data_IF_816980283660
#
_entry.id   IF_816980283660
#
_cell.length_a   1.000
_cell.length_b   1.000
_cell.length_c   1.000
_cell.angle_alpha   90.00
_cell.angle_beta   90.00
_cell.angle_gamma   90.00
#
_symmetry.space_group_name_H-M   'P 1'
#
loop_
_entity.id
_entity.type
_entity.pdbx_description
1 polymer ?
#
# COMPACT_ATOMS: atom_id res chain seq x y z
N UNK A 1 -10.54 -3.16 2.65
CA UNK A 1 -10.96 -3.55 3.62
C UNK A 1 -11.41 -5.31 3.43
N UNK A 2 -12.60 -5.33 3.38
CA UNK A 2 -13.46 -7.13 2.88
C UNK A 2 -12.97 -7.87 1.74
N UNK A 3 -11.88 -7.44 1.43
CA UNK A 3 -11.41 -8.79 0.53
C UNK A 3 -9.77 -9.07 1.47
N UNK A 4 -9.85 -10.46 0.95
CA UNK A 4 -8.54 -10.77 1.39
C UNK A 4 -8.98 -12.51 1.89
N UNK A 5 -8.45 -13.37 2.24
CA UNK A 5 -8.62 -14.71 3.13
C UNK A 5 -7.28 -14.81 3.93
N UNK A 6 -7.37 -14.94 5.18
CA UNK A 6 -6.52 -15.55 5.98
C UNK A 6 -6.19 -16.90 6.03
N UNK A 7 -5.39 -17.14 5.68
CA UNK A 7 -4.76 -18.79 6.02
C UNK A 7 -4.74 -18.87 7.30
N UNK A 8 -5.52 -19.85 7.75
CA UNK A 8 -5.69 -20.47 9.49
C UNK A 8 -5.68 -21.83 9.72
N UNK A 9 -4.69 -22.31 10.89
CA UNK A 9 -5.23 -23.47 11.69
C UNK A 9 -6.40 -23.54 12.50
N UNK A 10 -7.50 -24.65 12.37
CA UNK A 10 -8.89 -24.20 13.41
C UNK A 10 -8.57 -24.93 14.46
N UNK A 11 -8.78 -24.82 15.57
CA UNK A 11 -8.67 -25.62 16.99
C UNK A 11 -8.88 -26.62 16.76
N UNK A 12 -9.79 -27.52 15.33
CA UNK A 12 -9.20 -29.31 15.23
C UNK A 12 -8.21 -30.19 14.40
N UNK A 13 -6.98 -28.65 14.17
CA UNK A 13 -6.03 -28.60 13.74
C UNK A 13 -5.81 -29.09 12.21
N UNK A 14 -7.24 -29.00 11.89
CA UNK A 14 -7.25 -29.08 9.95
C UNK A 14 -7.45 -27.13 9.24
N UNK A 15 -6.75 -27.23 8.40
CA UNK A 15 -6.45 -25.94 7.91
C UNK A 15 -7.78 -25.19 6.84
N UNK A 16 -7.80 -23.98 7.01
CA UNK A 16 -9.08 -23.35 6.67
C UNK A 16 -9.05 -23.27 4.66
N UNK A 17 -7.96 -23.95 4.30
CA UNK A 17 -7.83 -23.98 2.96
C UNK A 17 -7.20 -25.22 2.18
N UNK A 18 -7.19 -25.40 1.12
CA UNK A 18 -6.58 -26.36 0.75
C UNK A 18 -4.64 -25.97 0.34
N UNK A 19 -4.13 -26.87 1.38
CA UNK A 19 -2.55 -26.87 1.44
C UNK A 19 -1.85 -27.37 -0.14
N UNK A 20 -3.11 -28.50 0.01
CA UNK A 20 -2.03 -29.30 -1.51
C UNK A 20 -2.41 -28.86 -2.59
N UNK A 21 -3.23 -28.06 -2.96
CA UNK A 21 -3.77 -27.15 -4.09
C UNK A 21 -3.28 -25.61 -4.29
N UNK A 22 -3.15 -25.05 -3.03
CA UNK A 22 -3.03 -23.54 -3.21
C UNK A 22 -1.13 -23.13 -3.29
N UNK A 23 -1.39 -22.05 -4.37
CA UNK A 23 -0.12 -21.83 -4.75
C UNK A 23 -0.06 -20.34 -4.16
N UNK A 24 1.17 -19.95 -3.75
CA UNK A 24 1.95 -18.46 -3.53
C UNK A 24 2.22 -18.21 -4.99
N UNK A 25 1.28 -16.84 -5.58
CA UNK A 25 1.39 -16.37 -6.49
C UNK A 25 2.85 -15.33 -6.25
N UNK A 26 3.47 -15.40 -5.33
CA UNK A 26 4.57 -14.93 -5.42
C UNK A 26 6.22 -15.63 -5.37
N UNK A 27 6.08 -16.53 -5.00
CA UNK A 27 6.83 -17.35 -4.77
C UNK A 27 7.00 -18.78 -6.02
N UNK A 28 5.66 -18.80 -6.26
CA UNK A 28 4.88 -20.09 -7.24
C UNK A 28 5.63 -21.52 -6.37
N UNK A 29 5.18 -21.83 -5.36
CA UNK A 29 5.39 -22.82 -4.66
C UNK A 29 4.08 -23.05 -3.83
N UNK A 30 4.07 -23.60 -3.02
CA UNK A 30 3.20 -24.47 -2.28
C UNK A 30 2.90 -23.40 -0.94
N UNK A 31 1.87 -23.05 -0.67
CA UNK A 31 1.60 -22.07 0.52
C UNK A 31 2.19 -22.92 1.92
N UNK A 32 3.48 -22.20 2.90
CA UNK A 32 4.29 -22.86 3.33
C UNK A 32 3.88 -22.21 5.28
N UNK A 33 2.91 -21.00 5.17
CA UNK A 33 2.79 -20.70 6.03
C UNK A 33 1.53 -19.87 6.45
N UNK A 34 0.87 -19.72 7.80
CA UNK A 34 -0.32 -19.93 7.93
C UNK A 34 -0.73 -19.07 9.11
N UNK A 35 -1.42 -18.53 9.83
CA UNK A 35 -2.09 -18.56 11.54
C UNK A 35 -2.23 -19.73 12.04
N UNK A 36 -0.90 -19.85 13.18
CA UNK A 36 -1.69 -21.25 14.30
C UNK A 36 -2.42 -20.58 15.07
N UNK A 37 -3.38 -21.59 16.36
CA UNK A 37 -4.31 -21.03 16.73
C UNK A 37 -3.63 -19.99 17.89
N UNK A 38 -4.62 -18.71 18.25
CA UNK A 38 -4.56 -18.29 18.75
C UNK A 38 -3.57 -16.75 18.47
N UNK A 39 -2.99 -16.89 17.55
CA UNK A 39 -2.67 -16.39 17.26
C UNK A 39 -3.45 -15.31 15.75
N UNK A 40 -3.19 -14.04 15.87
CA UNK A 40 -3.92 -12.58 15.13
C UNK A 40 -2.76 -11.76 14.36
N UNK A 41 -3.51 -11.04 13.33
CA UNK A 41 -2.80 -10.10 12.45
C UNK A 41 -2.33 -9.14 13.14
N UNK A 42 -3.23 -8.73 14.55
CA UNK A 42 -2.76 -7.37 15.16
C UNK A 42 -1.21 -7.88 15.82
N UNK A 43 -1.54 -9.36 17.00
CA UNK A 43 -0.64 -9.63 17.19
C UNK A 43 1.03 -9.79 16.48
N UNK A 44 0.64 -10.66 15.52
CA UNK A 44 1.94 -10.99 14.69
C UNK A 44 2.79 -9.51 13.94
N UNK A 45 1.88 -8.63 13.58
CA UNK A 45 2.45 -7.42 12.87
C UNK A 45 2.75 -6.44 13.45
N UNK A 46 1.90 -6.37 15.06
CA UNK A 46 2.34 -5.40 16.23
C UNK A 46 1.91 -3.77 15.51
N UNK A 47 2.99 -2.88 15.34
CA UNK A 47 2.94 -1.40 15.39
C UNK A 47 2.34 -1.03 13.94
N UNK A 48 2.82 -1.87 12.98
CA UNK A 48 2.77 -2.05 11.16
C UNK A 48 1.61 -2.23 11.11
N UNK A 49 0.38 -3.54 11.92
CA UNK A 49 -0.96 -3.90 11.42
C UNK A 49 -1.62 -2.86 10.88
N UNK A 50 -2.09 -2.18 11.23
CA UNK A 50 -3.02 -1.11 11.23
C UNK A 50 -2.38 -0.38 9.26
N UNK A 51 -0.80 0.19 10.15
CA UNK A 51 -0.11 1.28 8.65
C UNK A 51 -0.54 -0.15 7.49
N UNK A 52 -0.33 -1.08 7.44
CA UNK A 52 -0.12 -2.44 6.41
C UNK A 52 -1.50 -2.51 6.04
N UNK A 53 -2.62 -2.81 6.90
CA UNK A 53 -3.78 -3.04 6.30
C UNK A 53 -4.34 -1.96 5.30
N UNK A 54 -4.19 -0.55 5.93
CA UNK A 54 -4.55 0.78 5.29
C UNK A 54 -3.92 0.91 3.65
N UNK A 55 -2.79 0.21 3.84
CA UNK A 55 -2.02 0.50 2.66
C UNK A 55 -2.53 -0.54 1.59
N UNK A 56 -2.56 -1.81 2.13
CA UNK A 56 -3.36 -2.47 1.03
C UNK A 56 -5.25 -2.25 0.93
N UNK A 57 -5.58 -1.78 1.57
CA UNK A 57 -6.96 -1.23 1.46
C UNK A 57 -6.69 -0.36 0.40
N UNK A 58 -6.16 0.32 0.38
CA UNK A 58 -5.85 1.86 -0.49
C UNK A 58 -5.68 1.60 -1.93
N UNK A 59 -4.24 0.54 -1.64
CA UNK A 59 -3.67 0.21 -2.92
C UNK A 59 -5.25 -0.94 -3.61
N UNK A 60 -5.94 -1.56 -3.37
CA UNK A 60 -7.47 -2.01 -3.66
C UNK A 60 -7.74 -0.45 -4.51
N UNK A 61 -8.37 -0.04 -3.11
CA UNK A 61 -8.96 1.73 -4.16
C UNK A 61 -8.20 2.31 -5.20
N UNK A 62 -7.10 2.18 -5.51
CA UNK A 62 -6.16 2.75 -6.44
C UNK A 62 -6.51 1.61 -7.89
N UNK A 63 -6.40 0.77 -7.40
CA UNK A 63 -7.03 -0.41 -8.90
C UNK A 63 -8.33 -0.07 -9.25
N UNK A 64 -9.32 -0.03 -8.40
CA UNK A 64 -10.55 -0.43 -8.66
C UNK A 64 -11.63 0.82 -9.01
N UNK A 65 -10.18 2.25 -8.46
CA UNK A 65 -11.02 3.54 -8.90
C UNK A 65 -10.45 3.54 -10.83
N UNK A 66 -9.93 2.84 -11.31
CA UNK A 66 -9.72 2.99 -12.90
C UNK A 66 -10.74 2.14 -13.76
N UNK A 67 -11.47 0.98 -12.62
CA UNK A 67 -12.37 0.03 -13.75
C UNK A 67 -13.56 0.96 -13.89
N UNK A 68 -13.82 1.15 -15.25
CA UNK A 68 -15.02 1.53 -16.20
C UNK A 68 -16.54 1.10 -15.32
N UNK A 69 -16.94 -0.07 -15.21
CA UNK A 69 -17.78 -0.72 -14.25
C UNK A 69 -18.16 -0.18 -13.32
N UNK A 70 -17.20 -0.03 -12.47
CA UNK A 70 -17.36 0.24 -10.85
C UNK A 70 -17.64 1.66 -11.20
N UNK A 71 -17.29 2.36 -11.96
CA UNK A 71 -17.27 4.03 -12.33
C UNK A 71 -18.72 4.05 -12.38
N UNK A 72 -19.35 3.53 -13.81
CA UNK A 72 -20.69 3.36 -14.53
C UNK A 72 -21.89 2.91 -13.13
N UNK A 73 -21.44 2.20 -12.64
CA UNK A 73 -22.27 1.38 -11.04
C UNK A 73 -22.33 2.86 -10.07
N UNK A 74 -21.53 4.07 -9.98
CA UNK A 74 -21.10 5.03 -9.06
C UNK A 74 -21.89 6.36 -10.03
N UNK A 75 -22.26 6.48 -11.12
CA UNK A 75 -23.12 7.21 -12.43
C UNK A 75 -21.80 8.17 -12.47
N UNK A 76 -20.83 7.68 -12.87
CA UNK A 76 -19.48 8.35 -13.56
C UNK A 76 -19.32 8.21 -14.92
N UNK A 77 -19.94 8.20 -15.66
CA UNK A 77 -19.60 7.66 -17.30
C UNK A 77 -18.53 8.21 -18.04
N UNK A 78 -17.99 8.03 -19.41
CA UNK A 78 -17.08 8.49 -20.07
C UNK A 78 -16.28 9.72 -19.40
N UNK A 79 -16.42 10.89 -19.93
CA UNK A 79 -15.67 11.98 -19.20
C UNK A 79 -15.89 12.27 -17.72
N UNK A 80 -16.98 12.04 -17.38
CA UNK A 80 -17.15 12.52 -15.99
C UNK A 80 -16.22 11.05 -15.15
N UNK A 81 -16.03 9.69 -15.53
CA UNK A 81 -15.53 8.87 -15.24
C UNK A 81 -13.82 9.26 -15.04
N UNK A 82 -13.24 9.37 -16.38
CA UNK A 82 -11.83 10.20 -16.87
C UNK A 82 -11.66 11.13 -15.51
N UNK A 83 -12.37 12.31 -15.49
CA UNK A 83 -11.91 12.98 -14.55
C UNK A 83 -12.20 12.48 -12.89
N UNK A 84 -12.87 11.97 -12.31
CA UNK A 84 -13.33 10.95 -11.10
C UNK A 84 -11.72 10.05 -11.40
N UNK A 85 -11.50 9.54 -12.10
CA UNK A 85 -9.83 8.54 -12.08
C UNK A 85 -8.87 9.96 -11.98
N UNK A 86 -8.49 10.94 -12.67
CA UNK A 86 -7.69 12.22 -12.47
C UNK A 86 -6.78 12.76 -11.23
N UNK A 87 -9.03 13.03 -10.73
CA UNK A 87 -8.58 13.64 -9.35
C UNK A 87 -8.95 12.65 -8.64
N UNK A 88 -8.85 11.58 -8.37
CA UNK A 88 -8.70 10.61 -7.71
C UNK A 88 -7.12 10.56 -7.09
N UNK A 89 -6.29 10.20 -8.32
CA UNK A 89 -5.35 10.27 -8.65
C UNK A 89 -3.90 11.17 -8.16
N UNK A 90 -4.61 12.64 -8.72
CA UNK A 90 -4.12 14.15 -8.01
C UNK A 90 -4.37 13.70 -6.27
N UNK A 91 -5.29 13.46 -6.05
CA UNK A 91 -5.77 13.88 -4.53
C UNK A 91 -4.35 12.92 -3.94
N UNK A 92 -4.14 11.47 -4.04
CA UNK A 92 -3.49 10.57 -3.89
C UNK A 92 -2.28 11.28 -3.69
N UNK A 93 -1.68 11.39 -4.91
CA UNK A 93 -0.14 11.92 -5.12
C UNK A 93 0.12 13.62 -3.68
N UNK A 94 -0.89 14.66 -3.63
CA UNK A 94 -1.13 15.91 -2.82
C UNK A 94 -1.09 15.06 -1.44
N UNK A 95 -1.80 14.02 -1.18
CA UNK A 95 -1.85 13.78 0.19
C UNK A 95 -0.69 12.71 0.64
N UNK A 96 0.42 12.14 -0.08
CA UNK A 96 1.08 11.60 -0.18
C UNK A 96 2.12 12.89 0.16
N UNK A 97 2.43 14.16 -0.83
CA UNK A 97 3.40 14.75 -0.20
C UNK A 97 3.35 15.51 1.02
N UNK A 98 1.76 15.55 1.39
CA UNK A 98 1.36 16.57 2.50
C UNK A 98 1.47 15.45 3.77
N UNK A 99 1.68 14.30 3.61
CA UNK A 99 1.87 13.60 4.48
C UNK A 99 3.78 13.37 5.12
N UNK A 100 4.52 14.04 4.53
CA UNK A 100 6.09 14.47 4.55
C UNK A 100 5.85 15.25 5.80
N UNK A 101 5.20 16.33 6.07
CA UNK A 101 5.46 16.81 7.58
C UNK A 101 5.32 16.14 8.67
N UNK A 102 4.66 14.94 8.77
CA UNK A 102 4.09 14.07 9.96
C UNK A 102 5.26 13.08 9.92
N UNK A 103 6.12 13.18 8.73
CA UNK A 103 7.79 12.48 9.50
C UNK A 103 8.70 13.19 10.32
N UNK A 104 8.97 12.68 11.16
CA UNK A 104 10.17 13.50 11.85
C UNK A 104 11.08 12.31 12.01
N UNK A 105 12.16 13.52 11.11
CA UNK A 105 13.56 13.15 10.34
C UNK A 105 14.42 12.65 11.55
N UNK A 106 14.78 13.01 12.77
CA UNK A 106 15.61 12.94 13.71
C UNK A 106 15.40 11.34 14.30
N UNK A 107 14.02 11.37 14.48
CA UNK A 107 13.97 10.35 14.86
C UNK A 107 13.64 9.10 14.52
N UNK A 108 13.85 9.34 12.75
CA UNK A 108 13.17 8.67 11.69
C UNK A 108 11.84 7.66 11.94
N UNK A 109 11.32 8.27 12.31
CA UNK A 109 9.65 8.20 12.81
C UNK A 109 8.10 8.17 12.37
N UNK A 110 7.58 8.08 12.16
CA UNK A 110 6.07 8.76 11.57
C UNK A 110 5.43 9.49 12.80
N UNK A 111 5.14 10.70 13.01
CA UNK A 111 4.48 11.08 13.98
C UNK A 111 3.31 11.12 14.17
N UNK A 112 2.93 10.62 14.94
CA UNK A 112 1.04 10.03 15.22
C UNK A 112 0.27 11.83 15.42
N UNK A 113 -0.69 12.07 14.69
CA UNK A 113 -1.70 13.00 15.07
C UNK A 113 -3.13 12.15 14.85
N UNK A 114 -3.52 12.84 16.29
CA UNK A 114 -4.80 12.40 16.77
C UNK A 114 -6.01 11.09 16.22
N UNK A 115 -5.83 11.42 15.08
CA UNK A 115 -6.58 10.26 14.37
C UNK A 115 -6.02 8.92 14.17
N UNK A 116 -6.19 8.26 15.11
CA UNK A 116 -5.77 6.73 14.41
C UNK A 116 -5.83 5.86 13.03
N UNK A 117 -7.18 7.02 12.42
CA UNK A 117 -7.32 6.81 10.96
C UNK A 117 -6.14 7.41 10.02
N UNK A 118 -5.73 8.83 10.38
CA UNK A 118 -4.92 9.32 9.12
C UNK A 118 -3.48 9.08 8.82
N UNK A 119 -3.03 8.14 10.17
CA UNK A 119 -1.38 7.71 10.41
C UNK A 119 -1.32 6.67 9.54
N UNK A 120 -1.71 5.54 9.19
CA UNK A 120 -2.08 4.57 8.06
C UNK A 120 -1.80 4.68 6.93
N UNK A 121 -3.31 5.74 6.49
CA UNK A 121 -2.98 6.29 5.59
C UNK A 121 -1.81 7.11 4.72
N UNK A 122 -1.48 7.67 5.51
CA UNK A 122 -0.11 8.79 5.59
C UNK A 122 1.19 7.62 5.19
N UNK A 123 1.50 6.83 6.10
CA UNK A 123 2.58 5.96 5.38
C UNK A 123 2.32 5.31 4.31
N UNK A 124 1.05 4.71 4.18
CA UNK A 124 0.81 3.76 2.70
C UNK A 124 1.05 4.87 1.28
N UNK A 125 0.36 6.17 1.48
CA UNK A 125 0.31 6.97 0.20
C UNK A 125 2.29 7.04 0.12
N UNK A 126 3.08 7.47 0.89
CA UNK A 126 4.55 8.03 1.33
C UNK A 126 5.04 6.52 0.30
N UNK A 127 5.14 5.56 1.00
CA UNK A 127 5.57 4.27 0.39
C UNK A 127 6.02 3.59 -0.86
N UNK A 128 4.21 4.10 -1.52
CA UNK A 128 4.08 3.11 -2.47
C UNK A 128 4.65 4.50 -3.72
N UNK A 129 4.46 5.40 -3.20
CA UNK A 129 5.29 6.52 -4.38
C UNK A 129 6.53 6.76 -4.50
N UNK A 130 7.48 6.56 -3.49
CA UNK A 130 9.29 6.37 -3.18
C UNK A 130 9.79 5.22 -4.26
N UNK A 131 8.92 4.47 -5.03
CA UNK A 131 9.19 3.83 -6.23
C UNK A 131 8.75 4.73 -7.32
N UNK A 132 7.91 5.54 -7.39
CA UNK A 132 7.38 6.24 -8.75
C UNK A 132 7.70 8.00 -8.79
N UNK A 133 7.79 8.52 -7.76
CA UNK A 133 8.31 9.51 -7.29
C UNK A 133 10.28 9.78 -7.61
N UNK A 134 11.02 8.40 -7.67
CA UNK A 134 11.87 8.08 -8.14
C UNK A 134 12.06 8.13 -9.50
N UNK A 135 11.44 7.96 -10.26
CA UNK A 135 10.98 7.66 -11.58
C UNK A 135 10.17 9.06 -12.53
N UNK A 136 9.51 9.91 -11.60
CA UNK A 136 9.39 11.13 -12.21
C UNK A 136 10.62 12.48 -11.88
N UNK A 137 11.07 12.06 -10.57
CA UNK A 137 12.15 12.94 -10.43
C UNK A 137 13.64 12.58 -11.59
N UNK A 138 13.84 11.39 -11.87
CA UNK A 138 14.58 10.82 -12.55
C UNK A 138 14.23 11.65 -14.33
N UNK A 139 12.90 11.45 -14.28
CA UNK A 139 12.85 12.26 -15.64
C UNK A 139 12.34 14.51 -15.84
N UNK A 140 12.55 14.59 -14.35
CA UNK A 140 12.38 15.99 -14.67
C UNK A 140 13.85 16.94 -13.80
N UNK A 141 14.93 15.62 -14.06
CA UNK A 141 16.46 16.16 -13.51
C UNK A 141 17.14 16.17 -15.03
N UNK A 142 17.59 17.29 -15.42
CA UNK A 142 18.39 17.69 -16.84
C UNK A 142 19.25 16.78 -15.91
N UNK A 143 20.40 15.52 -16.51
CA UNK A 143 21.53 15.15 -16.51
C UNK A 143 22.69 16.32 -16.67
N UNK A 144 22.98 17.15 -15.02
CA UNK A 144 23.90 17.38 -14.86
C UNK A 144 25.18 16.72 -14.67
N UNK A 145 25.94 17.00 -15.46
CA UNK A 145 27.39 16.63 -15.78
C UNK A 145 28.14 16.61 -14.45
N UNK A 146 28.33 15.80 -13.12
CA UNK A 146 29.25 15.37 -12.24
C UNK A 146 30.78 15.98 -12.84
N UNK A 147 31.71 16.84 -12.17
CA UNK A 147 33.04 17.34 -12.78
C UNK A 147 33.40 16.00 -11.80
N UNK A 148 34.42 15.22 -12.61
CA UNK A 148 35.10 14.51 -11.05
C UNK A 148 36.70 14.99 -10.88
N UNK A 149 36.28 14.96 -9.73
CA UNK A 149 37.74 15.48 -9.41
C UNK A 149 37.97 14.71 -7.60
N UNK A 150 38.72 13.24 -7.91
CA UNK A 150 39.97 13.10 -7.71
C UNK A 150 40.32 13.05 -6.28
N UNK A 151 40.75 11.99 -5.85
CA UNK A 151 41.55 10.81 -4.96
C UNK A 151 42.25 12.04 -3.89
N UNK A 152 42.44 12.20 -2.53
CA UNK A 152 43.29 11.88 -1.86
C UNK A 152 42.74 12.28 -0.40
#
# INVERSE_FOLDING_TARGET
HGSGKIFMRKPDGSLNFDQKNTVDMLTGNKVASWYEQGQSYCRLFGNLAVAFEECRAFAVACVLCCDEEILSLMGHDDVCGQMVKYVAWLKIIEEGVCSLSQYNVMNKKWITCSSEILQPHSWARFVKDQSKLRRYLSVTSPQSTAPQYLEN
#
